data_IF_442666953834
#
_entry.id   IF_442666953834
#
_cell.length_a   1.000
_cell.length_b   1.000
_cell.length_c   1.000
_cell.angle_alpha   90.00
_cell.angle_beta   90.00
_cell.angle_gamma   90.00
#
_symmetry.space_group_name_H-M   'P 1'
#
loop_
_entity.id
_entity.type
_entity.pdbx_description
1 polymer ?
#
# COMPACT_ATOMS: atom_id res chain seq x y z
N UNK A 1 -44.26 3.93 21.87
CA UNK A 1 -43.44 5.01 19.93
C UNK A 1 -42.98 6.24 20.50
N UNK A 2 -42.87 6.97 21.16
CA UNK A 2 -42.06 8.15 21.14
C UNK A 2 -40.51 7.67 21.19
N UNK A 3 -40.08 6.74 21.58
CA UNK A 3 -38.66 6.34 22.60
C UNK A 3 -37.93 6.19 20.63
N UNK A 4 -38.82 5.34 19.60
CA UNK A 4 -38.10 5.25 18.37
C UNK A 4 -37.70 6.37 17.18
N UNK A 5 -38.49 7.15 17.52
CA UNK A 5 -38.92 8.52 17.11
C UNK A 5 -37.26 9.64 17.62
N UNK A 6 -37.28 9.86 18.76
CA UNK A 6 -36.04 10.32 19.26
C UNK A 6 -34.79 10.06 19.52
N UNK A 7 -34.52 8.05 19.35
CA UNK A 7 -33.14 7.88 18.55
C UNK A 7 -32.91 7.52 17.06
N UNK A 8 -33.93 8.01 16.53
CA UNK A 8 -33.83 7.93 14.94
C UNK A 8 -33.29 9.49 14.56
N UNK A 9 -33.98 10.47 15.54
CA UNK A 9 -33.87 11.99 15.26
C UNK A 9 -31.83 11.67 15.97
N UNK A 10 -32.02 11.46 16.70
CA UNK A 10 -30.72 11.68 17.71
C UNK A 10 -29.33 10.87 16.23
N UNK A 11 -29.71 10.06 15.61
CA UNK A 11 -29.06 9.11 14.39
C UNK A 11 -28.81 9.33 13.32
N UNK A 12 -29.55 10.55 13.44
CA UNK A 12 -29.58 11.47 11.71
C UNK A 12 -27.81 12.32 11.82
N UNK A 13 -27.52 13.06 12.75
CA UNK A 13 -26.29 13.99 12.91
C UNK A 13 -25.23 13.39 12.96
N UNK A 14 -25.03 12.14 13.46
CA UNK A 14 -24.10 11.33 13.57
C UNK A 14 -23.69 10.65 12.34
N UNK A 15 -24.92 10.32 11.67
CA UNK A 15 -24.51 10.04 10.03
C UNK A 15 -24.18 10.11 8.98
N UNK A 16 -24.61 12.21 9.01
CA UNK A 16 -24.46 13.09 8.05
C UNK A 16 -23.02 13.54 8.84
N UNK A 17 -22.40 13.67 10.09
CA UNK A 17 -20.97 13.72 10.32
C UNK A 17 -20.17 12.66 9.75
N UNK A 18 -20.74 11.21 10.12
CA UNK A 18 -19.71 10.37 9.12
C UNK A 18 -18.99 10.21 7.70
N UNK A 19 -20.73 10.57 7.17
CA UNK A 19 -20.93 10.60 5.27
C UNK A 19 -19.59 11.44 5.22
N UNK A 20 -19.12 12.38 5.84
CA UNK A 20 -18.30 13.70 5.69
C UNK A 20 -17.27 13.26 5.96
N UNK A 21 -17.17 13.19 6.99
CA UNK A 21 -15.47 12.63 7.67
C UNK A 21 -14.94 11.75 7.81
N UNK A 22 -15.80 10.42 7.14
CA UNK A 22 -15.59 8.95 7.20
C UNK A 22 -14.08 9.07 5.81
N UNK A 23 -14.46 9.09 4.81
CA UNK A 23 -14.19 9.46 4.09
C UNK A 23 -12.63 10.13 3.55
N UNK A 24 -12.84 11.50 4.31
CA UNK A 24 -11.62 12.27 4.39
C UNK A 24 -10.76 11.74 5.51
N UNK A 25 -10.71 11.18 6.31
CA UNK A 25 -9.82 10.52 7.35
C UNK A 25 -9.25 9.23 6.60
N UNK A 26 -9.78 8.41 6.23
CA UNK A 26 -9.48 7.17 5.71
C UNK A 26 -8.64 8.04 4.15
N UNK A 27 -8.80 8.71 3.48
CA UNK A 27 -7.97 9.67 2.77
C UNK A 27 -6.66 10.31 3.34
N UNK A 28 -6.45 10.90 4.09
CA UNK A 28 -5.41 11.54 5.20
C UNK A 28 -4.71 9.71 5.59
N UNK A 29 -5.43 9.63 6.03
CA UNK A 29 -4.35 8.43 6.82
C UNK A 29 -3.54 7.50 5.41
N UNK A 30 -4.56 7.16 4.19
CA UNK A 30 -4.20 6.74 3.57
C UNK A 30 -2.63 7.07 2.70
N UNK A 31 -3.03 8.53 2.90
CA UNK A 31 -1.62 9.79 1.63
C UNK A 31 -0.49 9.52 2.69
N UNK A 32 -0.40 9.62 4.27
CA UNK A 32 0.19 9.45 5.33
C UNK A 32 1.15 8.36 5.09
N UNK A 33 0.50 6.67 5.01
CA UNK A 33 1.12 5.91 4.94
C UNK A 33 1.65 5.50 3.57
N UNK A 34 1.01 5.80 2.73
CA UNK A 34 1.27 6.03 1.30
C UNK A 34 3.06 6.87 1.29
N UNK A 35 3.27 7.69 1.50
CA UNK A 35 4.44 8.22 1.69
C UNK A 35 5.69 7.76 2.44
N UNK A 36 5.24 7.01 3.94
CA UNK A 36 6.41 6.13 4.46
C UNK A 36 6.41 4.97 4.17
N UNK A 37 5.31 4.26 2.93
CA UNK A 37 6.09 3.37 2.45
C UNK A 37 6.71 3.74 1.38
N UNK A 38 6.40 4.50 0.41
CA UNK A 38 7.51 5.37 -0.92
C UNK A 38 8.38 5.31 -0.22
N UNK A 39 8.84 6.14 0.99
CA UNK A 39 10.32 6.46 1.27
C UNK A 39 11.01 5.44 1.44
N UNK A 40 10.30 4.22 2.39
CA UNK A 40 11.55 3.00 2.92
C UNK A 40 11.50 2.24 1.73
N UNK A 41 10.65 2.24 0.26
CA UNK A 41 10.65 0.96 -1.15
C UNK A 41 11.92 2.17 -1.36
N UNK A 42 11.92 3.25 -1.34
CA UNK A 42 12.98 4.56 -2.35
C UNK A 42 14.03 3.83 -1.43
N UNK A 43 14.46 3.86 0.01
CA UNK A 43 15.65 3.55 0.84
C UNK A 43 15.94 2.33 0.46
N UNK A 44 15.17 1.08 -0.08
CA UNK A 44 15.52 -0.15 -0.11
C UNK A 44 15.98 -0.57 -1.56
N UNK A 45 15.55 0.10 -2.40
CA UNK A 45 15.87 0.17 -3.88
C UNK A 45 17.09 0.90 -4.26
N UNK A 46 17.48 1.89 -3.42
CA UNK A 46 19.24 2.53 -3.04
C UNK A 46 20.03 1.53 -2.73
N UNK A 47 19.59 0.89 -1.99
CA UNK A 47 21.08 -0.25 -0.80
C UNK A 47 20.73 -1.64 -2.23
N UNK A 48 19.80 -1.47 -2.91
CA UNK A 48 19.93 -2.77 -4.06
C UNK A 48 21.01 -2.37 -5.33
N UNK A 49 20.98 -1.09 -5.86
CA UNK A 49 21.79 -0.49 -6.35
C UNK A 49 23.17 -0.92 -6.33
N UNK A 50 24.03 -0.76 -5.02
CA UNK A 50 25.03 -1.15 -4.86
C UNK A 50 25.02 -2.98 -5.40
N UNK A 51 24.63 -3.78 -4.55
CA UNK A 51 24.18 -4.91 -4.97
C UNK A 51 24.09 -5.52 -6.54
N UNK A 52 22.87 -4.91 -6.76
CA UNK A 52 22.94 -4.92 -8.70
C UNK A 52 24.30 -4.61 -9.33
N UNK A 53 24.21 -3.62 -8.96
CA UNK A 53 26.08 -3.15 -9.78
C UNK A 53 26.89 -4.26 -9.32
N UNK A 54 27.45 -5.05 -8.40
CA UNK A 54 27.84 -6.43 -8.35
C UNK A 54 28.05 -7.29 -8.95
N UNK A 55 26.25 -7.51 -8.89
CA UNK A 55 26.59 -8.71 -9.65
C UNK A 55 26.17 -8.59 -11.28
N UNK A 56 26.56 -7.36 -11.52
CA UNK A 56 26.38 -7.18 -13.51
C UNK A 56 27.97 -7.66 -13.31
N UNK A 57 29.31 -7.14 -12.52
CA UNK A 57 30.67 -7.28 -12.62
C UNK A 57 30.83 -9.08 -12.61
N UNK A 58 30.25 -10.02 -12.11
CA UNK A 58 29.92 -11.05 -12.24
C UNK A 58 29.22 -11.36 -13.08
N UNK A 59 28.85 -11.03 -14.04
CA UNK A 59 27.84 -11.74 -15.42
C UNK A 59 26.46 -11.42 -15.41
N UNK A 60 25.51 -10.88 -14.60
CA UNK A 60 24.63 -11.10 -14.21
C UNK A 60 23.39 -10.47 -15.70
N UNK A 61 22.58 -10.91 -16.01
CA UNK A 61 22.19 -10.14 -17.42
C UNK A 61 20.74 -9.55 -16.53
N UNK A 62 20.51 -8.61 -17.27
CA UNK A 62 19.23 -7.24 -17.26
C UNK A 62 17.62 -8.04 -17.49
N UNK A 63 17.72 -9.02 -17.83
CA UNK A 63 16.10 -10.03 -17.62
C UNK A 63 16.47 -10.40 -16.18
N UNK A 64 17.22 -11.46 -15.62
CA UNK A 64 17.16 -11.42 -14.38
C UNK A 64 17.07 -10.76 -13.19
N UNK A 65 17.72 -9.53 -13.58
CA UNK A 65 17.53 -8.51 -12.21
C UNK A 65 15.75 -7.82 -12.57
N UNK A 66 15.20 -7.98 -13.56
CA UNK A 66 13.99 -7.44 -14.07
C UNK A 66 13.05 -8.31 -13.34
N UNK A 67 12.89 -9.59 -13.72
CA UNK A 67 12.40 -11.15 -13.20
C UNK A 67 12.37 -10.75 -11.52
N UNK A 68 13.77 -10.85 -10.71
CA UNK A 68 13.88 -10.58 -9.62
C UNK A 68 12.89 -9.50 -8.52
N UNK A 69 13.26 -8.41 -9.46
CA UNK A 69 12.27 -7.19 -8.96
C UNK A 69 11.01 -7.30 -9.11
N UNK A 70 10.16 -7.82 -10.05
CA UNK A 70 8.78 -8.31 -10.25
C UNK A 70 8.41 -9.31 -8.84
N UNK A 71 9.06 -10.23 -8.66
CA UNK A 71 8.80 -11.08 -7.82
C UNK A 71 9.17 -10.58 -6.25
N UNK A 72 9.89 -9.66 -6.51
CA UNK A 72 9.94 -8.69 -4.69
C UNK A 72 9.21 -7.72 -4.32
N UNK A 73 8.56 -7.38 -5.67
CA UNK A 73 7.17 -6.42 -5.24
C UNK A 73 5.72 -7.12 -5.17
N UNK A 74 5.72 -8.38 -5.77
CA UNK A 74 4.32 -9.59 -6.05
C UNK A 74 4.60 -10.02 -4.44
N UNK A 75 5.84 -10.14 -3.73
CA UNK A 75 6.18 -10.80 -2.60
C UNK A 75 5.81 -9.59 -1.25
N UNK A 76 6.43 -8.44 -1.90
CA UNK A 76 5.69 -7.20 -0.84
C UNK A 76 4.19 -6.48 -0.39
N UNK A 77 3.83 -7.07 -2.14
CA UNK A 77 2.39 -6.94 -1.91
C UNK A 77 1.43 -7.89 -1.75
N UNK A 78 1.68 -8.97 -1.97
CA UNK A 78 0.92 -9.82 -1.24
C UNK A 78 0.71 -10.14 0.21
N UNK A 79 2.33 -9.79 1.36
CA UNK A 79 2.53 -10.01 2.25
C UNK A 79 1.62 -8.85 2.91
N UNK A 80 1.93 -7.64 2.30
CA UNK A 80 1.44 -6.43 3.14
C UNK A 80 -0.29 -6.42 3.18
N UNK A 81 -0.41 -7.13 1.66
CA UNK A 81 -2.13 -6.88 1.94
C UNK A 81 -2.68 -8.20 2.68
N UNK A 82 -2.16 -9.22 2.94
CA UNK A 82 -2.45 -10.42 3.32
C UNK A 82 -2.27 -10.02 5.19
N UNK A 83 -1.62 -9.83 5.41
CA UNK A 83 -0.94 -9.12 7.02
C UNK A 83 -2.00 -7.48 6.81
N UNK A 84 -2.28 -6.77 6.34
CA UNK A 84 -2.90 -6.03 6.29
C UNK A 84 -4.39 -6.37 6.87
N UNK A 85 -5.00 -7.16 5.87
CA UNK A 85 -6.44 -7.81 5.88
C UNK A 85 -6.98 -8.38 7.08
N UNK A 86 -5.66 -9.43 7.37
CA UNK A 86 -5.75 -10.39 8.76
C UNK A 86 -6.17 -8.95 9.93
N UNK A 87 -5.08 -8.33 10.19
CA UNK A 87 -5.41 -6.91 11.18
C UNK A 87 -6.60 -6.52 11.21
N UNK A 88 -7.47 -6.08 10.23
CA UNK A 88 -8.83 -5.43 9.95
C UNK A 88 -9.51 -6.27 10.02
N UNK A 89 -9.67 -7.65 9.76
CA UNK A 89 -10.14 -8.72 10.21
C UNK A 89 -10.37 -9.09 11.76
N UNK A 90 -9.66 -8.93 12.58
CA UNK A 90 -9.20 -8.90 13.54
C UNK A 90 -10.33 -7.98 14.59
N UNK A 91 -10.06 -6.61 14.57
CA UNK A 91 -10.76 -5.64 14.57
C UNK A 91 -12.19 -5.47 14.18
N UNK A 92 -12.39 -6.00 13.39
CA UNK A 92 -13.71 -5.70 12.73
C UNK A 92 -14.82 -6.64 12.97
N UNK A 93 -14.44 -8.09 12.95
CA UNK A 93 -15.36 -9.08 13.24
C UNK A 93 -15.83 -9.21 14.52
N UNK A 94 -14.93 -8.86 15.84
CA UNK A 94 -15.91 -9.09 16.81
C UNK A 94 -16.48 -7.67 17.20
N UNK A 95 -16.14 -6.48 16.68
CA UNK A 95 -17.46 -5.57 16.44
C UNK A 95 -18.50 -5.73 16.11
N UNK A 96 -18.55 -6.31 14.35
CA UNK A 96 -19.60 -6.86 13.85
C UNK A 96 -20.73 -7.83 14.76
N UNK A 97 -20.03 -9.19 14.94
CA UNK A 97 -20.88 -9.96 15.75
C UNK A 97 -21.40 -8.81 17.05
N UNK A 98 -20.67 -8.16 17.97
CA UNK A 98 -21.08 -7.34 18.90
C UNK A 98 -22.14 -6.73 18.99
N UNK A 99 -22.19 -5.74 17.32
CA UNK A 99 -23.41 -4.79 16.97
C UNK A 99 -24.54 -5.39 16.13
N UNK A 100 -24.42 -6.57 15.46
CA UNK A 100 -25.63 -6.98 14.44
C UNK A 100 -25.50 -8.58 14.13
N UNK A 101 -24.94 -9.29 14.63
CA UNK A 101 -24.94 -10.63 14.34
C UNK A 101 -24.57 -11.45 13.35
N UNK A 102 -23.92 -10.62 12.95
CA UNK A 102 -23.73 -10.41 11.34
C UNK A 102 -22.54 -10.44 10.91
N UNK A 103 -22.01 -10.62 9.35
CA UNK A 103 -20.69 -10.26 8.63
C UNK A 103 -20.95 -8.36 8.67
N UNK A 104 -19.62 -8.21 8.71
CA UNK A 104 -19.35 -6.44 8.72
C UNK A 104 -19.61 -6.15 6.96
N UNK A 105 -20.62 -4.94 7.10
CA UNK A 105 -20.69 -4.60 5.70
C UNK A 105 -19.35 -3.27 5.40
N UNK A 106 -19.13 -4.04 4.33
CA UNK A 106 -17.88 -3.48 3.57
C UNK A 106 -18.33 -3.10 2.35
N UNK A 107 -18.12 -1.64 2.48
CA UNK A 107 -18.22 -1.16 1.05
C UNK A 107 -17.22 -1.31 -0.27
N UNK A 108 -17.38 -1.70 -1.17
CA UNK A 108 -16.61 -2.12 -2.32
C UNK A 108 -15.90 -1.45 -2.83
N UNK A 109 -16.37 -0.21 -2.92
CA UNK A 109 -15.93 0.93 -3.80
C UNK A 109 -14.64 1.59 -3.22
N UNK A 110 -14.56 2.00 -1.90
CA UNK A 110 -13.19 2.26 -0.74
C UNK A 110 -12.75 1.23 -0.53
N UNK A 111 -13.24 -0.02 -0.51
CA UNK A 111 -12.09 -1.32 -0.44
C UNK A 111 -11.35 -1.32 -1.55
N UNK A 112 -11.80 -1.12 -3.01
CA UNK A 112 -10.92 -1.56 -4.17
C UNK A 112 -10.29 -0.09 -4.46
N UNK A 113 -10.56 0.91 -4.13
CA UNK A 113 -9.65 1.58 -4.28
C UNK A 113 -8.41 1.70 -3.20
N UNK A 114 -8.34 1.07 -2.02
CA UNK A 114 -7.19 1.09 -0.95
C UNK A 114 -6.71 -0.10 -1.49
N UNK A 115 -7.62 -1.47 -2.13
CA UNK A 115 -6.73 -2.41 -2.46
C UNK A 115 -5.56 -2.03 -3.76
N UNK A 116 -6.24 -1.20 -4.70
CA UNK A 116 -5.81 -1.01 -5.80
C UNK A 116 -4.77 0.23 -5.47
N UNK A 117 -5.30 0.81 -4.91
CA UNK A 117 -4.50 1.93 -4.89
C UNK A 117 -2.76 1.71 -3.97
N UNK A 118 -3.09 0.93 -3.08
CA UNK A 118 -2.01 0.33 -2.37
C UNK A 118 -1.01 -0.94 -3.19
N UNK A 119 -1.74 -1.38 -4.45
CA UNK A 119 -1.05 -2.38 -5.01
C UNK A 119 -0.17 -1.66 -6.47
N UNK A 120 -1.04 -0.47 -6.77
CA UNK A 120 -0.34 0.17 -7.91
C UNK A 120 0.57 1.21 -7.07
N UNK A 121 0.68 1.81 -6.04
CA UNK A 121 1.28 2.13 -5.33
C UNK A 121 2.83 1.65 -5.33
N UNK A 122 2.85 0.48 -4.71
CA UNK A 122 3.99 -0.36 -4.31
C UNK A 122 4.44 -0.80 -5.66
N UNK A 123 3.81 -1.34 -7.10
CA UNK A 123 4.36 -1.46 -8.16
C UNK A 123 4.88 -0.32 -8.50
N UNK A 124 4.29 0.76 -8.54
CA UNK A 124 5.41 2.09 -9.13
C UNK A 124 6.66 2.34 -8.11
N UNK A 125 6.51 2.39 -6.73
CA UNK A 125 7.41 2.62 -6.14
C UNK A 125 9.27 1.72 -6.10
N UNK A 126 8.35 0.37 -6.77
CA UNK A 126 9.75 -0.33 -7.14
C UNK A 126 10.13 -0.18 -8.95
N UNK A 127 9.68 0.08 -9.20
CA UNK A 127 9.21 -0.14 -10.41
C UNK A 127 10.11 1.09 -11.02
N UNK A 128 10.04 2.30 -10.53
CA UNK A 128 10.54 3.87 -10.57
C UNK A 128 12.29 3.69 -10.55
N UNK A 129 12.42 3.07 -9.59
CA UNK A 129 14.42 2.75 -9.07
C UNK A 129 14.53 1.70 -10.02
N UNK A 130 14.19 0.82 -10.07
CA UNK A 130 14.62 -0.46 -10.96
C UNK A 130 14.57 0.20 -12.59
N UNK A 131 13.82 1.18 -13.08
CA UNK A 131 13.79 1.39 -14.38
C UNK A 131 14.96 2.62 -14.23
N UNK A 132 14.73 3.37 -13.70
CA UNK A 132 16.37 4.31 -13.73
C UNK A 132 17.51 3.65 -13.55
N UNK A 133 17.65 3.08 -12.24
CA UNK A 133 19.00 1.65 -12.98
C UNK A 133 19.14 1.73 -13.85
N UNK A 134 18.53 0.62 -14.90
CA UNK A 134 18.41 0.05 -16.30
C UNK A 134 18.92 1.52 -17.15
N UNK A 135 18.54 2.56 -16.79
CA UNK A 135 18.99 3.80 -17.71
C UNK A 135 20.25 4.16 -17.14
N UNK A 136 20.45 4.04 -16.10
CA UNK A 136 21.69 4.91 -15.77
C UNK A 136 23.05 4.23 -16.44
N UNK A 137 23.93 4.71 -17.16
CA UNK A 137 24.60 4.27 -17.73
C UNK A 137 26.14 3.64 -16.83
N UNK A 138 26.49 2.30 -16.54
CA UNK A 138 27.27 1.45 -16.04
C UNK A 138 28.90 2.33 -15.81
N UNK A 139 29.22 3.52 -17.01
CA UNK A 139 30.04 4.27 -16.78
C UNK A 139 29.75 5.65 -15.57
N UNK A 140 28.66 6.11 -15.26
CA UNK A 140 28.38 6.82 -14.41
C UNK A 140 29.05 6.14 -12.98
N UNK A 141 28.33 5.10 -12.79
CA UNK A 141 28.45 4.72 -11.79
C UNK A 141 30.00 4.33 -10.78
N UNK A 142 31.05 4.11 -12.13
CA UNK A 142 32.49 3.80 -11.25
C UNK A 142 32.91 4.87 -11.25
N UNK A 143 32.53 6.29 -11.25
CA UNK A 143 33.27 7.41 -10.99
C UNK A 143 34.83 7.81 -11.64
N UNK A 144 34.92 7.24 -12.26
CA UNK A 144 35.73 7.04 -13.98
C UNK A 144 35.41 8.28 -14.67
N UNK A 145 34.84 9.43 -14.28
CA UNK A 145 34.26 10.38 -14.96
C UNK A 145 35.08 11.75 -14.45
N UNK A 146 36.24 11.85 -13.31
CA UNK A 146 37.05 12.40 -13.70
C UNK A 146 38.55 12.18 -13.15
#
# INVERSE_FOLDING_TARGET
>A
MSDRASFAAAADPDREMNRWFGPQFVAEIFAFTSIAVVNTLLMIALRRRRELGLLRLVGATPRQVRSMARWEAALIIAIGLGIGLAIAATALLPLSHALNDGLPYIPVRPFAAIVGGTALLAVLALALPTRRMLRARPVEALGLGE
#
